data_IF_923696457743
#
_entry.id   IF_923696457743
#
_cell.length_a   1.000
_cell.length_b   1.000
_cell.length_c   1.000
_cell.angle_alpha   90.00
_cell.angle_beta   90.00
_cell.angle_gamma   90.00
#
_symmetry.space_group_name_H-M   'P 1'
#
loop_
_entity.id
_entity.type
_entity.pdbx_description
1 polymer ?
#
# COMPACT_ATOMS: atom_id res chain seq x y z
N UNK A 1 -39.21 -55.11 -72.41
CA UNK A 1 -40.22 -54.86 -71.20
C UNK A 1 -38.98 -54.38 -69.99
N UNK A 2 -38.19 -53.16 -70.16
CA UNK A 2 -37.69 -52.43 -68.83
C UNK A 2 -37.53 -51.25 -68.86
N UNK A 3 -38.16 -49.86 -68.18
CA UNK A 3 -38.10 -48.76 -68.05
C UNK A 3 -37.77 -47.42 -68.17
N UNK A 4 -37.73 -47.38 -69.21
CA UNK A 4 -37.00 -45.38 -68.91
C UNK A 4 -36.90 -44.54 -67.61
N UNK A 5 -35.35 -43.96 -67.27
CA UNK A 5 -36.18 -42.91 -66.63
C UNK A 5 -34.75 -41.76 -67.03
N UNK A 6 -35.34 -40.22 -67.18
CA UNK A 6 -34.43 -39.38 -67.67
C UNK A 6 -33.74 -38.70 -66.97
N UNK A 7 -33.01 -38.00 -66.96
CA UNK A 7 -31.91 -36.97 -66.05
C UNK A 7 -32.57 -35.75 -66.34
N UNK A 8 -32.56 -34.94 -64.74
CA UNK A 8 -32.60 -33.92 -64.49
C UNK A 8 -31.75 -32.76 -63.31
N UNK A 9 -30.93 -32.01 -63.82
CA UNK A 9 -30.07 -31.81 -63.27
C UNK A 9 -30.50 -30.22 -63.00
N UNK A 10 -31.10 -29.66 -61.87
CA UNK A 10 -31.08 -28.20 -61.62
C UNK A 10 -29.87 -27.94 -61.04
N UNK A 11 -29.14 -26.44 -61.41
CA UNK A 11 -28.24 -25.98 -61.03
C UNK A 11 -28.63 -24.99 -59.40
N UNK A 12 -28.39 -25.27 -57.88
CA UNK A 12 -28.93 -24.74 -57.07
C UNK A 12 -27.77 -23.66 -56.70
N UNK A 13 -28.19 -22.25 -57.12
CA UNK A 13 -27.77 -20.92 -57.08
C UNK A 13 -27.53 -20.63 -55.40
N UNK A 14 -25.61 -20.49 -54.47
CA UNK A 14 -25.60 -20.50 -53.58
C UNK A 14 -25.74 -18.95 -53.56
N UNK A 15 -26.19 -17.68 -52.79
CA UNK A 15 -26.25 -16.61 -52.53
C UNK A 15 -25.11 -16.86 -51.58
N UNK A 16 -24.05 -15.94 -51.52
CA UNK A 16 -23.08 -16.07 -50.64
C UNK A 16 -23.39 -14.31 -50.22
N UNK A 17 -24.18 -14.44 -48.73
CA UNK A 17 -24.73 -13.11 -48.03
C UNK A 17 -23.12 -12.72 -47.11
N UNK A 18 -22.90 -11.53 -47.78
CA UNK A 18 -21.66 -10.93 -46.86
C UNK A 18 -22.26 -10.26 -45.64
N UNK A 19 -22.14 -10.74 -44.32
CA UNK A 19 -22.48 -10.18 -43.71
C UNK A 19 -21.41 -9.46 -43.22
N UNK A 20 -21.71 -7.98 -43.46
CA UNK A 20 -21.18 -6.61 -42.63
C UNK A 20 -21.04 -6.41 -41.04
N UNK A 21 -19.78 -7.71 -40.40
CA UNK A 21 -19.94 -7.12 -39.26
C UNK A 21 -19.72 -5.41 -39.05
N UNK A 22 -20.56 -4.67 -38.58
CA UNK A 22 -20.15 -3.29 -38.13
C UNK A 22 -19.70 -3.51 -36.73
N UNK A 23 -18.58 -3.55 -36.35
CA UNK A 23 -17.97 -3.32 -35.05
C UNK A 23 -18.16 -1.96 -34.37
N UNK A 24 -19.19 -2.06 -33.53
CA UNK A 24 -19.47 -1.26 -32.97
C UNK A 24 -17.94 -1.38 -31.75
N UNK A 25 -17.24 0.32 -31.95
CA UNK A 25 -16.25 0.58 -31.00
C UNK A 25 -17.19 1.18 -29.82
N UNK A 26 -17.18 0.00 -29.22
CA UNK A 26 -17.75 0.92 -27.38
C UNK A 26 -16.36 1.65 -27.25
N UNK A 27 -17.01 2.95 -27.00
CA UNK A 27 -16.53 4.48 -26.94
C UNK A 27 -16.05 3.89 -25.17
N UNK A 28 -14.49 3.96 -24.60
CA UNK A 28 -14.59 3.35 -23.46
C UNK A 28 -14.22 5.23 -22.77
N UNK A 29 -15.29 5.38 -22.43
CA UNK A 29 -14.56 6.75 -21.46
C UNK A 29 -13.34 6.99 -20.72
N UNK A 30 -12.45 7.94 -20.73
CA UNK A 30 -11.73 8.23 -20.04
C UNK A 30 -12.18 7.99 -17.61
N UNK A 31 -11.20 7.39 -17.83
CA UNK A 31 -10.88 6.77 -16.30
C UNK A 31 -9.68 7.17 -15.25
N UNK A 32 -9.85 7.34 -14.50
CA UNK A 32 -8.58 7.30 -13.33
C UNK A 32 -8.76 6.57 -11.86
N UNK A 33 -7.15 5.98 -11.89
CA UNK A 33 -6.75 5.38 -10.56
C UNK A 33 -7.61 6.02 -9.39
N UNK A 34 -8.46 5.36 -8.39
CA UNK A 34 -8.61 5.59 -7.56
C UNK A 34 -8.00 7.06 -6.16
N UNK A 35 -6.50 7.08 -6.93
CA UNK A 35 -5.55 8.40 -5.89
C UNK A 35 -5.96 9.22 -6.92
N UNK A 36 -6.53 9.96 -8.08
CA UNK A 36 -6.99 10.51 -8.40
C UNK A 36 -8.51 11.19 -8.67
N UNK A 37 -9.02 11.48 -6.88
CA UNK A 37 -10.23 11.37 -6.47
C UNK A 37 -10.11 13.13 -5.96
N UNK A 38 -10.99 13.64 -5.68
CA UNK A 38 -11.45 14.64 -4.89
C UNK A 38 -10.74 14.54 -3.37
N UNK A 39 -9.89 15.40 -2.61
CA UNK A 39 -9.50 16.18 -1.71
C UNK A 39 -7.81 15.35 -1.94
N UNK A 40 -7.99 14.76 -3.28
CA UNK A 40 -6.13 14.62 -3.66
C UNK A 40 -4.88 15.42 -2.46
N UNK A 41 -3.69 15.29 -2.53
CA UNK A 41 -2.95 15.86 -2.79
C UNK A 41 -1.43 15.48 -3.52
N UNK A 42 -1.44 16.29 -4.36
CA UNK A 42 -0.54 16.19 -5.32
C UNK A 42 1.54 16.38 -4.67
N UNK A 43 2.62 15.85 -4.98
CA UNK A 43 3.74 15.95 -4.71
C UNK A 43 4.11 17.36 -5.36
N UNK A 44 4.69 18.59 -4.74
CA UNK A 44 5.15 19.54 -4.72
C UNK A 44 6.64 19.29 -5.21
N UNK A 45 7.02 20.37 -5.47
CA UNK A 45 8.61 20.54 -6.35
C UNK A 45 9.14 19.55 -7.04
N UNK A 46 8.30 18.47 -7.92
CA UNK A 46 8.41 17.79 -8.95
C UNK A 46 8.13 17.61 -9.93
N UNK A 47 8.06 16.92 -10.86
CA UNK A 47 7.02 16.15 -12.31
C UNK A 47 6.45 15.64 -11.39
N UNK A 48 5.40 15.80 -11.69
CA UNK A 48 4.46 14.91 -11.69
C UNK A 48 3.54 14.09 -12.45
N UNK A 49 3.44 12.50 -12.70
CA UNK A 49 2.55 12.14 -13.70
C UNK A 49 1.12 11.91 -13.30
N UNK A 50 0.66 11.70 -14.33
CA UNK A 50 -1.25 12.15 -14.02
C UNK A 50 -1.25 10.90 -15.79
N UNK A 51 -1.72 10.05 -14.97
CA UNK A 51 -2.13 8.38 -15.72
C UNK A 51 -3.48 7.83 -15.74
N UNK A 52 -4.12 7.42 -16.55
CA UNK A 52 -5.38 6.47 -16.41
C UNK A 52 -5.49 5.63 -17.94
N UNK A 53 -6.71 5.40 -18.19
CA UNK A 53 -7.40 5.14 -19.54
C UNK A 53 -8.61 5.65 -20.08
N UNK A 54 -8.46 4.98 -21.49
CA UNK A 54 -9.49 5.72 -22.23
C UNK A 54 -9.26 5.04 -23.45
N UNK A 55 -10.08 5.34 -24.54
CA UNK A 55 -10.30 4.59 -25.86
C UNK A 55 -9.00 4.63 -26.61
N UNK A 56 -8.62 3.69 -27.27
CA UNK A 56 -7.04 3.65 -28.01
C UNK A 56 -7.13 4.59 -29.32
N UNK A 57 -5.97 5.09 -28.66
CA UNK A 57 -5.71 6.45 -29.96
C UNK A 57 -6.49 7.56 -29.47
N UNK A 58 -7.41 7.56 -28.44
CA UNK A 58 -8.00 8.44 -27.63
C UNK A 58 -7.58 9.70 -27.69
N UNK A 59 -7.52 11.21 -27.63
CA UNK A 59 -6.96 12.34 -26.95
C UNK A 59 -7.35 12.84 -25.64
N UNK A 60 -6.53 12.56 -24.50
CA UNK A 60 -6.80 13.37 -23.59
C UNK A 60 -5.51 14.29 -23.06
N UNK A 61 -6.21 15.48 -22.57
CA UNK A 61 -5.43 16.51 -22.02
C UNK A 61 -6.26 16.55 -20.69
N UNK A 62 -4.81 17.06 -20.03
CA UNK A 62 -4.96 17.10 -17.96
C UNK A 62 -4.48 18.66 -18.23
N UNK A 63 -5.44 19.52 -17.40
CA UNK A 63 -5.40 20.68 -16.37
C UNK A 63 -5.69 21.05 -15.49
N UNK A 64 -4.42 21.81 -14.89
CA UNK A 64 -4.65 22.63 -13.74
C UNK A 64 -3.54 23.08 -13.04
N UNK A 65 -3.81 24.06 -12.15
CA UNK A 65 -2.20 24.94 -11.90
C UNK A 65 -1.63 26.19 -13.19
N UNK A 66 -2.81 26.23 -13.90
CA UNK A 66 -2.80 26.97 -14.93
C UNK A 66 -1.50 26.61 -16.09
N UNK A 67 -1.63 25.26 -15.76
CA UNK A 67 -1.40 24.36 -17.15
C UNK A 67 -2.15 23.45 -17.98
N UNK A 68 -1.63 23.46 -19.05
CA UNK A 68 -2.42 21.90 -20.03
C UNK A 68 -1.50 21.43 -20.28
N UNK A 69 -1.54 19.74 -20.52
CA UNK A 69 -0.54 18.80 -20.98
C UNK A 69 -1.84 18.23 -21.84
N UNK A 70 -1.20 17.20 -23.00
CA UNK A 70 -1.98 16.41 -23.74
C UNK A 70 -1.27 15.18 -24.11
N UNK A 71 -1.90 13.87 -24.17
CA UNK A 71 -1.57 12.87 -24.75
C UNK A 71 -2.50 11.92 -25.37
N UNK A 72 -2.19 10.75 -26.24
CA UNK A 72 -2.83 9.46 -26.50
C UNK A 72 -3.03 8.77 -26.05
N UNK A 73 -4.28 7.86 -25.89
CA UNK A 73 -3.76 6.38 -25.07
C UNK A 73 -3.66 5.74 -26.54
N UNK A 74 -2.71 4.50 -25.99
CA UNK A 74 -2.08 3.65 -26.06
C UNK A 74 -2.89 2.63 -26.87
N UNK A 75 -2.64 1.61 -27.32
CA UNK A 75 -3.18 0.41 -27.94
C UNK A 75 -3.79 -0.55 -26.92
N UNK A 76 -3.24 -0.05 -25.81
CA UNK A 76 -4.09 -1.15 -24.50
C UNK A 76 -4.93 -0.23 -23.79
N UNK A 77 -5.34 0.87 -24.29
CA UNK A 77 -5.84 1.94 -23.73
C UNK A 77 -5.20 2.88 -22.89
N UNK A 78 -3.90 2.90 -22.54
CA UNK A 78 -3.20 3.04 -21.28
C UNK A 78 -2.60 5.19 -21.70
N UNK A 79 -2.85 5.80 -20.83
CA UNK A 79 -2.49 6.86 -20.95
C UNK A 79 -1.35 7.48 -19.79
N UNK A 80 -0.81 8.50 -20.14
CA UNK A 80 -0.16 9.19 -19.23
C UNK A 80 0.27 10.87 -19.59
N UNK A 81 0.15 12.07 -18.80
CA UNK A 81 0.93 13.02 -19.05
C UNK A 81 1.84 13.25 -17.66
N UNK A 82 2.81 14.29 -18.02
CA UNK A 82 4.03 14.87 -16.86
C UNK A 82 3.70 16.03 -16.91
N UNK A 83 2.87 16.60 -15.86
CA UNK A 83 2.47 17.90 -15.28
C UNK A 83 3.98 18.51 -14.79
N UNK A 84 4.20 19.47 -14.86
CA UNK A 84 5.36 20.50 -14.53
C UNK A 84 5.26 21.23 -12.96
N UNK A 85 6.21 21.31 -12.78
CA UNK A 85 5.89 21.42 -10.89
C UNK A 85 4.82 22.45 -11.00
N UNK A 86 3.93 21.75 -9.80
CA UNK A 86 2.71 22.70 -9.62
C UNK A 86 3.33 23.72 -8.74
N UNK A 87 2.44 24.96 -8.15
CA UNK A 87 2.97 25.95 -7.89
C UNK A 87 1.62 26.58 -6.66
N UNK A 88 0.64 26.17 -6.78
CA UNK A 88 -0.72 27.05 -6.45
C UNK A 88 -0.59 26.64 -4.53
N UNK A 89 -0.78 27.52 -3.88
CA UNK A 89 -0.46 27.27 -2.41
C UNK A 89 -2.28 27.03 -2.06
N UNK A 90 -3.03 27.28 -2.15
CA UNK A 90 -4.61 27.07 -2.39
C UNK A 90 -5.51 26.11 -3.26
N UNK A 91 -6.11 25.22 -2.42
CA UNK A 91 -7.08 23.66 -3.13
C UNK A 91 -7.78 24.76 -4.72
N UNK A 92 -7.02 23.87 -5.65
CA UNK A 92 -7.30 23.52 -7.02
C UNK A 92 -8.10 22.77 -7.59
N UNK A 93 -8.19 23.22 -8.83
CA UNK A 93 -9.18 21.55 -9.48
C UNK A 93 -8.56 21.29 -10.72
N UNK A 94 -8.25 19.58 -10.46
CA UNK A 94 -7.86 19.48 -12.09
C UNK A 94 -9.29 18.63 -12.82
N UNK A 95 -8.92 19.16 -13.96
CA UNK A 95 -9.91 18.45 -14.88
C UNK A 95 -8.78 17.65 -16.07
N UNK A 96 -9.83 16.19 -16.18
CA UNK A 96 -9.11 15.29 -17.21
C UNK A 96 -10.50 15.26 -18.51
N UNK A 97 -9.72 15.74 -19.47
CA UNK A 97 -10.90 15.75 -20.78
C UNK A 97 -10.37 14.78 -21.74
N UNK A 98 -11.05 14.08 -22.29
CA UNK A 98 -11.21 12.99 -23.54
C UNK A 98 -12.59 13.00 -24.04
N UNK A 99 -13.59 12.06 -24.46
CA UNK A 99 -15.16 12.06 -24.95
C UNK A 99 -15.62 12.50 -23.86
N UNK A 100 -15.28 12.41 -22.40
CA UNK A 100 -15.72 12.79 -21.14
C UNK A 100 -14.95 13.64 -20.32
N UNK A 101 -15.79 14.56 -19.44
CA UNK A 101 -15.24 15.27 -18.97
C UNK A 101 -14.52 15.12 -17.51
N UNK A 102 -13.62 14.30 -16.88
CA UNK A 102 -13.97 14.25 -15.19
C UNK A 102 -13.21 15.42 -14.49
N UNK A 103 -13.66 16.17 -13.16
CA UNK A 103 -13.20 17.28 -12.63
C UNK A 103 -13.10 16.55 -11.27
N UNK A 104 -11.32 16.96 -10.69
CA UNK A 104 -11.43 16.27 -9.48
C UNK A 104 -10.98 17.98 -8.77
N UNK A 105 -11.53 17.71 -7.23
CA UNK A 105 -11.75 18.81 -6.51
C UNK A 105 -11.21 18.96 -5.40
N UNK A 106 -10.74 20.09 -4.81
CA UNK A 106 -10.08 20.12 -3.62
C UNK A 106 -8.77 19.85 -3.78
N UNK A 107 -7.79 19.94 -4.60
CA UNK A 107 -6.55 19.18 -4.97
C UNK A 107 -5.72 20.47 -4.42
N UNK A 108 -4.89 19.69 -3.41
CA UNK A 108 -3.80 20.43 -2.54
C UNK A 108 -2.68 19.67 -3.40
N UNK A 109 -1.62 20.99 -3.44
CA UNK A 109 0.05 20.58 -3.76
C UNK A 109 0.75 20.58 -2.16
N UNK A 110 1.26 19.67 -1.89
CA UNK A 110 1.99 19.66 -1.14
C UNK A 110 2.82 18.35 -0.21
N UNK A 111 3.62 18.10 0.57
CA UNK A 111 4.23 16.72 0.81
C UNK A 111 3.66 15.10 0.58
N UNK A 112 3.49 14.68 -0.24
CA UNK A 112 3.14 13.35 -0.27
C UNK A 112 4.09 12.12 0.00
N UNK A 113 3.69 11.50 1.47
CA UNK A 113 4.29 10.43 1.97
C UNK A 113 3.68 8.69 2.54
N UNK A 114 4.28 7.79 1.47
CA UNK A 114 3.76 6.19 2.28
C UNK A 114 4.06 5.60 3.61
N UNK A 115 2.68 5.88 3.96
CA UNK A 115 2.97 4.88 5.42
C UNK A 115 2.57 3.47 4.76
N UNK A 116 3.22 2.47 5.22
CA UNK A 116 3.22 0.80 4.93
C UNK A 116 3.75 0.15 6.04
N UNK A 117 3.48 -1.19 5.83
CA UNK A 117 4.13 -2.16 6.72
C UNK A 117 3.01 -3.07 7.35
N UNK A 118 3.28 -3.25 8.64
CA UNK A 118 2.38 -4.20 9.08
C UNK A 118 1.41 -3.71 10.46
N UNK A 119 0.78 -4.18 11.31
CA UNK A 119 0.08 -3.81 12.51
C UNK A 119 0.46 -2.41 13.23
N UNK A 120 1.28 -1.95 13.10
CA UNK A 120 1.77 -0.92 14.11
C UNK A 120 1.99 0.15 13.00
N UNK A 121 2.14 -0.03 11.87
CA UNK A 121 1.75 1.11 10.63
C UNK A 121 0.09 1.57 10.53
N UNK A 122 -0.48 -0.13 10.57
CA UNK A 122 -2.20 -0.01 10.93
C UNK A 122 -3.00 0.62 12.00
N UNK A 123 -2.13 0.47 12.80
CA UNK A 123 -2.58 1.14 14.04
C UNK A 123 -3.67 2.49 14.16
N UNK A 124 -4.77 2.57 14.65
CA UNK A 124 -5.25 4.34 13.83
C UNK A 124 -5.20 4.75 15.48
N UNK A 125 -5.01 5.90 15.08
CA UNK A 125 -5.22 7.24 16.34
C UNK A 125 -6.18 6.50 17.21
N UNK A 126 -6.92 6.71 17.21
CA UNK A 126 -8.29 5.75 18.16
C UNK A 126 -7.71 4.63 19.35
N UNK A 127 -6.71 3.93 18.60
CA UNK A 127 -6.14 3.52 19.82
C UNK A 127 -4.96 3.41 20.20
N UNK A 128 -4.58 4.59 19.74
CA UNK A 128 -2.76 5.06 20.62
C UNK A 128 -3.12 5.94 21.60
N UNK A 129 -2.41 5.84 22.78
CA UNK A 129 -2.30 7.28 23.83
C UNK A 129 -2.68 8.39 23.53
N UNK A 130 -3.70 8.61 25.03
CA UNK A 130 -4.01 9.92 24.45
C UNK A 130 -4.79 10.54 23.36
N UNK A 131 -5.60 9.68 22.85
CA UNK A 131 -6.75 9.64 21.47
C UNK A 131 -7.46 10.38 21.69
N UNK A 132 -8.42 10.61 22.88
CA UNK A 132 -9.64 11.49 22.81
C UNK A 132 -9.11 12.95 23.47
N UNK A 133 -7.82 13.29 23.58
CA UNK A 133 -7.29 14.73 23.58
C UNK A 133 -6.55 14.82 22.17
N UNK A 134 -6.04 14.10 21.30
CA UNK A 134 -5.73 14.33 20.34
C UNK A 134 -6.76 14.49 19.03
N UNK A 135 -7.32 13.51 19.28
CA UNK A 135 -8.86 14.13 18.41
C UNK A 135 -9.29 14.87 18.20
N UNK A 136 -9.84 15.45 19.67
CA UNK A 136 -10.43 16.67 19.76
C UNK A 136 -9.75 18.29 18.64
N UNK A 137 -8.57 18.20 19.06
CA UNK A 137 -7.32 18.93 18.63
C UNK A 137 -7.33 18.67 17.06
N UNK A 138 -7.57 17.73 16.63
CA UNK A 138 -7.27 17.30 15.40
C UNK A 138 -8.19 18.11 13.74
N UNK A 139 -8.10 19.49 13.87
CA UNK A 139 -8.84 20.27 13.23
C UNK A 139 -7.56 20.75 11.78
N UNK A 140 -6.77 19.87 11.05
CA UNK A 140 -5.76 20.38 10.08
C UNK A 140 -6.82 19.37 9.02
N UNK A 141 -7.28 20.19 8.39
CA UNK A 141 -8.34 20.03 6.63
C UNK A 141 -6.73 20.21 5.34
N UNK A 142 -5.77 20.53 6.40
CA UNK A 142 -4.54 20.27 4.86
C UNK A 142 -4.08 19.01 5.36
N UNK A 143 -4.19 18.45 6.09
CA UNK A 143 -3.93 16.93 5.80
C UNK A 143 -4.58 15.99 5.61
N UNK A 144 -4.68 15.51 4.45
CA UNK A 144 -5.87 14.49 3.79
C UNK A 144 -4.68 12.90 3.97
N UNK A 145 -5.66 12.27 4.49
CA UNK A 145 -5.22 10.42 4.18
C UNK A 145 -5.96 9.17 3.47
N UNK A 146 -5.13 8.92 2.67
CA UNK A 146 -5.66 7.90 1.89
C UNK A 146 -5.24 6.39 2.21
N UNK A 147 -6.61 5.78 2.41
CA UNK A 147 -6.44 4.52 2.95
C UNK A 147 -6.29 3.20 1.87
N UNK A 148 -5.66 2.43 1.14
CA UNK A 148 -5.67 1.62 0.32
C UNK A 148 -6.19 0.33 0.61
N UNK A 149 -7.29 0.44 -0.11
CA UNK A 149 -8.04 -0.94 -0.06
C UNK A 149 -7.07 -2.34 0.30
N UNK A 150 -7.19 -2.55 1.28
CA UNK A 150 -6.27 -4.18 1.54
C UNK A 150 -6.66 -5.60 0.90
N UNK A 151 -6.35 -5.73 -0.31
CA UNK A 151 -6.14 -6.79 -1.27
C UNK A 151 -5.12 -6.97 -1.96
N UNK A 152 -5.36 -8.57 -1.63
CA UNK A 152 -4.01 -9.38 -2.01
C UNK A 152 -4.39 -10.07 -3.50
N UNK A 153 -3.14 -9.95 -4.36
CA UNK A 153 -3.30 -10.24 -5.75
C UNK A 153 -1.86 -11.39 -6.14
N UNK A 154 -2.31 -12.50 -6.85
CA UNK A 154 -0.90 -12.92 -7.63
C UNK A 154 -0.57 -11.96 -8.39
N UNK A 155 -1.15 -11.00 -9.43
CA UNK A 155 -0.18 -10.20 -10.44
C UNK A 155 -0.37 -9.25 -10.05
N UNK A 156 0.23 -8.28 -10.05
CA UNK A 156 0.51 -6.58 -10.12
C UNK A 156 -0.97 -6.05 -11.09
N UNK A 157 -1.26 -5.06 -9.82
CA UNK A 157 -2.85 -4.33 -10.18
C UNK A 157 -2.30 -2.88 -10.72
N UNK A 158 -3.15 -2.39 -11.38
CA UNK A 158 -3.04 -1.26 -12.13
C UNK A 158 -3.57 -0.28 -11.46
N UNK A 159 -4.80 -0.34 -10.26
CA UNK A 159 -5.49 0.28 -9.58
C UNK A 159 -5.93 -0.59 -8.34
N UNK A 160 -5.87 0.14 -7.12
CA UNK A 160 -6.74 -0.16 -5.93
C UNK A 160 -7.50 0.38 -5.22
N UNK A 161 -8.13 0.05 -4.33
CA UNK A 161 -9.78 0.71 -3.76
C UNK A 161 -8.73 1.69 -2.76
N UNK A 162 -9.76 2.77 -2.18
CA UNK A 162 -9.50 3.89 -1.22
C UNK A 162 -10.43 5.38 -1.55
N UNK A 163 -10.03 5.97 -0.94
CA UNK A 163 -10.21 7.04 -0.97
C UNK A 163 -9.87 8.64 -0.22
N UNK A 164 -9.52 9.61 -0.22
CA UNK A 164 -9.17 10.94 0.28
C UNK A 164 -10.23 11.09 1.53
N UNK A 165 -9.19 11.34 2.12
CA UNK A 165 -10.09 11.72 3.63
C UNK A 165 -9.16 13.01 4.27
N UNK A 166 -9.91 14.13 4.59
CA UNK A 166 -9.37 15.16 5.54
C UNK A 166 -9.48 14.91 6.74
N UNK A 167 -7.98 15.21 7.72
CA UNK A 167 -8.14 15.20 8.76
C UNK A 167 -8.69 16.30 9.47
N UNK A 168 -9.87 15.47 10.50
CA UNK A 168 -10.63 16.67 10.97
C UNK A 168 -11.15 15.58 12.91
N UNK A 169 -11.75 16.22 13.79
CA UNK A 169 -12.20 15.67 15.01
C UNK A 169 -12.87 14.30 14.58
N UNK A 170 -14.03 14.14 13.57
CA UNK A 170 -14.52 13.07 13.17
C UNK A 170 -13.65 12.00 12.45
N UNK A 171 -12.77 11.93 11.77
CA UNK A 171 -11.92 11.50 10.70
C UNK A 171 -10.74 10.40 11.28
N UNK A 172 -10.19 11.84 11.91
CA UNK A 172 -8.62 10.71 12.58
C UNK A 172 -8.67 10.15 13.39
N UNK A 173 -9.91 9.66 14.04
CA UNK A 173 -9.49 8.17 14.73
C UNK A 173 -9.59 7.11 13.46
N UNK A 174 -9.52 6.54 12.33
CA UNK A 174 -9.20 6.11 11.91
C UNK A 174 -8.04 5.81 10.78
N UNK A 175 -6.89 7.09 11.09
CA UNK A 175 -6.01 7.61 10.26
C UNK A 175 -4.89 6.22 10.74
N UNK A 176 -4.06 5.85 10.05
CA UNK A 176 -2.72 5.57 11.04
C UNK A 176 -2.65 6.03 11.81
N UNK A 177 -2.06 5.98 12.91
CA UNK A 177 -1.48 6.67 14.29
C UNK A 177 0.42 6.98 13.82
N UNK A 178 0.98 6.29 13.15
CA UNK A 178 2.20 6.46 13.04
C UNK A 178 2.71 7.26 11.85
N UNK A 179 1.39 6.85 10.34
CA UNK A 179 1.44 7.98 9.50
C UNK A 179 1.04 9.36 10.00
N UNK A 180 -0.08 9.60 10.94
CA UNK A 180 -0.73 10.94 11.21
C UNK A 180 0.43 11.73 12.33
N UNK A 181 0.93 10.58 13.14
CA UNK A 181 1.61 11.80 13.69
C UNK A 181 2.87 12.31 13.01
N UNK A 182 3.62 11.69 11.91
CA UNK A 182 4.51 12.18 11.42
C UNK A 182 4.07 13.27 10.42
N UNK A 183 2.55 13.06 9.74
CA UNK A 183 2.33 14.23 8.88
C UNK A 183 1.95 15.18 9.68
N UNK A 184 1.21 15.77 10.92
CA UNK A 184 1.04 16.64 11.36
C UNK A 184 1.97 17.55 11.89
N UNK A 185 3.24 16.34 12.38
CA UNK A 185 4.85 17.33 12.45
C UNK A 185 5.35 17.59 11.44
N UNK A 186 5.10 17.27 10.46
CA UNK A 186 5.92 17.78 9.09
C UNK A 186 4.95 19.00 8.43
N UNK A 187 3.62 19.19 8.78
CA UNK A 187 2.72 19.99 8.42
C UNK A 187 2.56 21.34 9.25
N UNK A 188 2.65 20.88 10.60
CA UNK A 188 2.78 21.97 11.62
C UNK A 188 4.51 22.70 11.47
N UNK A 189 5.72 22.08 10.84
CA UNK A 189 6.94 22.24 10.75
C UNK A 189 7.21 23.27 9.63
N UNK A 190 6.67 22.54 8.17
CA UNK A 190 6.78 23.18 6.77
C UNK A 190 5.49 24.30 6.56
N UNK A 191 4.39 24.21 7.00
CA UNK A 191 3.53 24.42 7.15
C UNK A 191 3.05 24.48 5.54
N UNK A 192 2.93 23.51 5.07
CA UNK A 192 2.32 23.11 3.84
C UNK A 192 1.77 21.86 4.30
N UNK A 193 0.71 21.70 2.94
CA UNK A 193 0.00 20.49 2.71
C UNK A 193 0.51 19.12 3.08
N UNK A 194 -0.10 17.90 3.57
CA UNK A 194 0.74 17.02 3.62
C UNK A 194 -0.66 15.62 3.41
N UNK A 195 -0.07 15.04 2.37
CA UNK A 195 -0.99 13.66 1.77
C UNK A 195 0.28 12.62 2.48
N UNK A 196 -0.78 11.55 3.24
CA UNK A 196 -0.58 10.40 4.06
C UNK A 196 -1.54 9.33 3.19
N UNK A 197 -0.46 8.44 2.32
CA UNK A 197 -0.72 7.42 1.60
C UNK A 197 -0.67 6.00 2.73
N UNK A 198 -1.71 5.64 3.37
CA UNK A 198 -1.66 3.94 4.11
C UNK A 198 -2.12 3.31 2.99
N UNK A 199 -0.62 2.53 3.10
CA UNK A 199 -0.89 1.17 2.30
C UNK A 199 -0.10 -0.07 3.63
N UNK A 200 -1.01 -0.38 4.64
CA UNK A 200 -0.83 -1.43 5.62
C UNK A 200 -1.73 -2.49 6.28
N UNK A 201 -1.02 -3.47 6.61
CA UNK A 201 -1.94 -5.00 6.67
C UNK A 201 -1.34 -5.36 7.72
N UNK A 202 -1.66 -6.06 8.98
CA UNK A 202 -0.96 -6.62 10.33
C UNK A 202 -0.84 -7.97 9.75
N UNK A 203 -0.18 -8.52 10.72
CA UNK A 203 0.56 -9.86 10.40
C UNK A 203 1.45 -10.56 9.30
N UNK A 204 1.61 -9.40 9.01
CA UNK A 204 2.47 -9.46 7.20
C UNK A 204 3.92 -9.83 7.55
N UNK A 205 4.67 -10.36 6.70
CA UNK A 205 5.84 -10.31 6.75
C UNK A 205 6.68 -9.70 5.64
N UNK A 206 7.88 -9.17 5.01
CA UNK A 206 7.96 -8.37 4.18
C UNK A 206 8.30 -8.67 3.07
N UNK A 207 8.25 -10.27 2.70
CA UNK A 207 8.55 -10.78 1.50
C UNK A 207 6.82 -10.42 0.75
N UNK A 208 5.81 -10.34 1.20
CA UNK A 208 4.67 -9.80 1.03
C UNK A 208 4.64 -8.74 0.37
N UNK A 209 5.54 -7.19 0.73
CA UNK A 209 5.57 -6.19 0.22
C UNK A 209 6.63 -6.03 -1.24
N UNK A 210 7.50 -6.56 -1.39
CA UNK A 210 8.67 -7.25 -2.03
C UNK A 210 7.87 -7.62 -3.14
N UNK A 211 8.30 -6.95 -4.85
CA UNK A 211 7.94 -7.76 -5.85
C UNK A 211 8.80 -9.20 -6.44
N UNK A 212 7.80 -10.42 -6.51
CA UNK A 212 8.22 -11.58 -6.94
C UNK A 212 9.98 -11.70 -7.43
N UNK A 213 9.62 -10.92 -8.73
CA UNK A 213 11.19 -11.18 -9.68
C UNK A 213 12.44 -10.62 -9.06
N UNK A 214 12.77 -9.37 -8.06
CA UNK A 214 13.79 -9.07 -7.33
C UNK A 214 14.17 -10.01 -6.26
N UNK A 215 12.93 -10.72 -5.59
CA UNK A 215 13.50 -11.64 -4.92
C UNK A 215 13.75 -12.95 -5.44
N UNK A 216 12.73 -13.68 -6.36
CA UNK A 216 13.56 -15.03 -7.37
C UNK A 216 14.94 -14.34 -7.76
N UNK A 217 15.44 -13.23 -8.12
CA UNK A 217 16.97 -12.68 -8.24
C UNK A 217 17.70 -12.75 -7.04
N UNK A 218 17.52 -13.87 -5.85
CA UNK A 218 18.35 -13.41 -4.53
C UNK A 218 18.60 -14.92 -4.49
N UNK A 219 19.58 -15.72 -4.29
CA UNK A 219 19.43 -16.94 -3.88
C UNK A 219 19.36 -17.24 -2.24
N UNK A 220 19.79 -16.13 -1.56
CA UNK A 220 19.73 -16.15 0.18
C UNK A 220 18.03 -16.76 -0.11
N UNK A 221 16.80 -16.44 -0.44
CA UNK A 221 15.70 -16.43 -0.26
C UNK A 221 15.17 -17.99 -1.36
N UNK A 222 15.62 -18.88 -1.74
CA UNK A 222 15.82 -19.83 -2.55
C UNK A 222 14.70 -21.02 -1.46
N UNK A 223 14.98 -21.21 -0.34
CA UNK A 223 15.16 -22.04 0.79
C UNK A 223 13.32 -21.45 0.65
N UNK A 224 13.04 -19.82 0.88
CA UNK A 224 11.76 -19.23 1.48
C UNK A 224 10.67 -19.51 0.86
N UNK A 225 10.99 -19.26 -0.36
CA UNK A 225 10.62 -19.46 -1.81
C UNK A 225 10.07 -21.04 -2.35
N UNK A 226 10.74 -21.97 -2.17
CA UNK A 226 10.61 -23.42 -2.11
C UNK A 226 9.41 -23.70 -1.59
N UNK A 227 9.55 -23.21 -0.22
CA UNK A 227 8.55 -23.68 0.91
C UNK A 227 7.10 -22.95 0.30
N UNK A 228 7.07 -21.57 -0.14
CA UNK A 228 5.63 -21.13 -0.39
C UNK A 228 5.77 -22.10 -2.04
N UNK A 229 6.04 -22.54 -2.86
CA UNK A 229 6.07 -23.37 -3.89
C UNK A 229 5.19 -24.87 -3.47
N UNK A 230 5.83 -25.11 -2.86
CA UNK A 230 5.31 -26.60 -1.83
C UNK A 230 4.02 -26.23 -1.35
N UNK A 231 3.96 -25.20 -0.91
CA UNK A 231 2.61 -25.05 0.19
C UNK A 231 1.35 -24.40 -0.98
N UNK A 232 1.77 -24.02 -1.83
CA UNK A 232 0.65 -23.45 -3.09
C UNK A 232 0.61 -24.35 -4.00
N UNK A 233 1.41 -25.89 -4.09
CA UNK A 233 1.18 -27.01 -5.34
C UNK A 233 0.54 -27.82 -4.28
N UNK A 234 0.19 -27.65 -3.09
CA UNK A 234 -0.24 -28.83 -2.36
C UNK A 234 -2.44 -28.25 -2.66
N UNK A 235 -2.76 -29.70 -2.64
CA UNK A 235 -4.45 -29.40 -3.09
C UNK A 235 -5.30 -28.44 -1.69
N UNK A 236 -5.74 -27.68 -1.60
CA UNK A 236 -6.67 -26.90 -1.36
C UNK A 236 -8.45 -27.13 -1.84
N UNK A 237 -9.02 -27.41 -0.68
CA UNK A 237 -10.57 -28.00 -0.97
C UNK A 237 -11.06 -26.98 -0.13
N UNK A 238 -11.58 -25.65 -0.87
CA UNK A 238 -12.20 -24.32 -0.28
C UNK A 238 -13.50 -24.98 0.10
N UNK A 239 -14.29 -26.03 0.06
CA UNK A 239 -15.73 -26.02 0.30
C UNK A 239 -15.36 -26.61 2.09
N UNK A 240 -14.32 -27.72 1.93
CA UNK A 240 -13.69 -28.20 3.18
C UNK A 240 -13.74 -26.99 4.46
N UNK A 241 -12.76 -26.24 3.88
CA UNK A 241 -12.06 -25.27 4.48
C UNK A 241 -12.93 -24.26 5.10
N UNK A 242 -13.85 -23.81 4.15
CA UNK A 242 -14.75 -22.57 4.35
C UNK A 242 -15.67 -23.92 5.64
N UNK A 243 -16.34 -25.04 5.45
CA UNK A 243 -17.62 -25.47 6.23
C UNK A 243 -16.54 -25.46 7.95
N UNK A 244 -15.56 -25.76 7.62
CA UNK A 244 -14.46 -25.85 9.20
C UNK A 244 -14.60 -24.09 9.82
N UNK A 245 -14.30 -23.50 8.83
CA UNK A 245 -14.28 -21.74 9.55
C UNK A 245 -15.65 -21.32 9.65
N UNK A 246 -16.34 -22.23 9.40
CA UNK A 246 -18.51 -22.00 9.64
C UNK A 246 -18.76 -22.03 11.34
N UNK A 247 -18.20 -23.69 11.18
CA UNK A 247 -18.28 -24.18 12.84
C UNK A 247 -17.37 -23.55 13.45
N UNK A 248 -16.24 -23.55 13.19
CA UNK A 248 -15.14 -22.29 14.20
C UNK A 248 -15.94 -21.51 14.49
N UNK A 249 -16.86 -20.50 13.71
CA UNK A 249 -17.45 -19.38 14.03
C UNK A 249 -18.41 -19.13 14.89
N UNK A 250 -19.27 -20.34 14.63
CA UNK A 250 -20.54 -20.13 15.20
C UNK A 250 -19.92 -21.04 16.96
N UNK A 251 -19.06 -21.52 17.51
CA UNK A 251 -18.12 -21.88 18.33
C UNK A 251 -17.73 -20.77 19.21
N UNK A 252 -17.26 -19.20 18.03
CA UNK A 252 -16.55 -18.57 18.79
C UNK A 252 -17.53 -17.79 19.21
N UNK A 253 -18.77 -17.65 18.18
CA UNK A 253 -19.57 -16.34 18.90
C UNK A 253 -20.47 -16.83 20.04
N UNK A 254 -20.71 -18.57 20.12
CA UNK A 254 -20.85 -18.72 21.62
C UNK A 254 -20.80 -18.57 22.51
N UNK A 255 -19.47 -18.62 22.58
CA UNK A 255 -18.13 -18.70 23.57
C UNK A 255 -17.74 -16.94 23.71
N UNK A 256 -18.11 -16.09 22.73
CA UNK A 256 -17.82 -15.11 22.91
C UNK A 256 -18.85 -14.29 23.74
N UNK A 257 -20.11 -14.76 23.17
CA UNK A 257 -21.45 -13.85 24.07
C UNK A 257 -21.06 -14.51 25.25
N UNK A 258 -21.14 -15.45 25.76
CA UNK A 258 -21.20 -16.36 27.08
C UNK A 258 -19.68 -15.00 28.00
N UNK A 259 -18.43 -15.34 27.37
CA UNK A 259 -17.70 -14.43 28.25
C UNK A 259 -17.98 -12.96 27.68
N UNK A 260 -19.12 -12.26 27.02
CA UNK A 260 -19.35 -10.99 27.66
C UNK A 260 -20.08 -10.62 28.35
N UNK A 261 -21.08 -12.07 28.81
CA UNK A 261 -22.41 -11.71 29.93
C UNK A 261 -21.37 -12.11 30.87
N UNK A 262 -20.36 -12.46 31.19
CA UNK A 262 -19.49 -12.78 32.12
C UNK A 262 -18.17 -11.26 32.58
N UNK A 263 -18.47 -10.79 31.51
CA UNK A 263 -17.30 -9.77 31.46
C UNK A 263 -16.12 -9.90 31.24
N UNK A 264 -15.90 -10.87 30.45
CA UNK A 264 -14.45 -11.40 29.88
C UNK A 264 -14.23 -11.02 28.50
N UNK A 265 -13.19 -10.54 27.97
CA UNK A 265 -13.16 -10.17 26.80
C UNK A 265 -13.19 -11.32 25.56
N UNK A 266 -13.87 -11.22 24.94
CA UNK A 266 -13.85 -12.65 23.68
C UNK A 266 -12.49 -12.80 23.21
N UNK A 267 -12.44 -13.79 22.87
CA UNK A 267 -11.37 -14.65 22.43
C UNK A 267 -11.12 -14.25 21.43
N UNK A 268 -10.06 -14.19 19.89
CA UNK A 268 -9.82 -14.05 18.63
C UNK A 268 -10.77 -14.95 18.13
N UNK A 269 -10.98 -13.85 16.99
CA UNK A 269 -12.30 -14.31 16.81
C UNK A 269 -11.39 -15.68 14.91
N UNK A 270 -11.77 -16.40 14.53
CA UNK A 270 -11.46 -17.44 13.36
C UNK A 270 -10.99 -16.42 12.28
N UNK A 271 -10.05 -16.90 11.41
CA UNK A 271 -9.25 -16.11 9.99
C UNK A 271 -10.30 -16.80 9.11
N UNK A 272 -11.21 -15.89 8.29
CA UNK A 272 -11.54 -16.52 7.21
C UNK A 272 -10.19 -17.65 6.52
N UNK A 273 -10.65 -18.68 5.71
CA UNK A 273 -9.92 -20.04 4.92
C UNK A 273 -9.34 -19.23 4.10
N UNK A 274 -8.22 -19.37 3.60
CA UNK A 274 -7.73 -18.30 1.78
C UNK A 274 -6.82 -19.58 1.13
N UNK A 275 -7.00 -19.83 -0.41
CA UNK A 275 -5.84 -20.69 -0.43
C UNK A 275 -4.65 -19.96 -0.67
N UNK A 276 -3.13 -20.71 -0.07
CA UNK A 276 -1.98 -20.48 -0.71
C UNK A 276 -1.51 -19.39 -0.84
N UNK A 277 -2.30 -19.28 -2.14
CA UNK A 277 -1.87 -18.41 -3.12
C UNK A 277 -1.80 -17.27 -2.89
N UNK A 278 -3.37 -17.09 -2.54
CA UNK A 278 -4.10 -15.72 -1.87
C UNK A 278 -3.44 -15.52 -0.29
N UNK A 279 -3.07 -15.99 0.20
CA UNK A 279 -2.40 -15.48 1.36
C UNK A 279 -1.72 -13.94 1.59
N UNK A 280 -2.40 -12.88 2.50
CA UNK A 280 -1.76 -11.93 2.84
C UNK A 280 0.14 -12.05 3.24
N UNK A 281 0.61 -13.64 3.46
CA UNK A 281 1.85 -13.71 3.78
C UNK A 281 2.66 -13.96 2.73
N UNK A 282 1.93 -14.31 1.40
CA UNK A 282 2.54 -14.77 0.53
C UNK A 282 3.07 -13.91 -0.34
N UNK A 283 4.58 -14.27 -1.12
CA UNK A 283 5.88 -13.61 -1.82
C UNK A 283 4.83 -12.84 -2.28
N UNK A 284 5.03 -11.36 -2.53
CA UNK A 284 4.89 -10.28 -3.74
C UNK A 284 2.86 -9.80 -3.76
N UNK A 285 2.00 -10.86 -2.80
CA UNK A 285 1.00 -10.69 -2.88
C UNK A 285 0.47 -9.27 -2.13
N UNK A 286 1.04 -8.68 -1.28
CA UNK A 286 1.05 -7.25 -0.75
C UNK A 286 1.27 -6.14 -2.03
N UNK A 287 2.22 -6.23 -2.22
CA UNK A 287 3.48 -5.50 -3.79
C UNK A 287 2.29 -5.84 -4.47
N UNK A 288 1.99 -6.37 -5.02
CA UNK A 288 1.19 -6.94 -6.49
C UNK A 288 -0.09 -6.23 -6.14
N UNK A 289 -1.26 -6.15 -5.14
CA UNK A 289 -2.37 -5.49 -4.61
C UNK A 289 -2.32 -4.01 -3.97
N UNK A 290 -1.47 -3.92 -3.37
CA UNK A 290 -1.42 -2.52 -2.96
C UNK A 290 -0.21 -1.63 -2.68
N UNK A 291 0.98 -2.27 -3.66
CA UNK A 291 1.62 -0.98 -3.95
C UNK A 291 2.08 -0.98 -5.23
N UNK A 292 2.15 -1.96 -5.96
CA UNK A 292 2.09 -1.79 -7.72
C UNK A 292 0.82 -0.88 -8.26
N UNK A 293 -0.21 -0.60 -7.50
CA UNK A 293 -1.30 0.20 -7.83
C UNK A 293 -1.05 1.64 -7.76
N UNK A 294 0.26 2.11 -6.99
CA UNK A 294 0.45 3.24 -6.44
C UNK A 294 1.61 3.50 -7.29
N UNK A 295 2.43 2.89 -8.13
CA UNK A 295 3.21 3.07 -9.17
C UNK A 295 2.42 3.80 -10.30
N UNK A 296 2.94 5.04 -10.91
CA UNK A 296 4.03 5.74 -10.24
C UNK A 296 4.15 7.17 -9.79
N UNK A 297 2.91 7.23 -9.03
CA UNK A 297 2.59 8.56 -8.15
C UNK A 297 3.49 8.64 -7.28
N UNK A 298 3.73 10.52 -7.84
CA UNK A 298 4.56 11.21 -7.11
C UNK A 298 4.74 11.85 -5.74
N UNK A 299 5.32 10.82 -4.77
CA UNK A 299 5.67 11.16 -3.73
C UNK A 299 7.47 11.40 -3.29
N UNK A 300 7.43 11.85 -2.01
CA UNK A 300 8.72 12.20 -1.66
C UNK A 300 9.48 11.25 -1.12
N UNK A 301 8.79 10.47 0.09
CA UNK A 301 9.48 9.19 0.80
C UNK A 301 8.21 8.11 1.52
N UNK A 302 8.46 7.26 1.75
CA UNK A 302 8.12 6.52 2.89
C UNK A 302 8.43 6.20 3.64
N UNK A 303 7.53 5.68 4.70
CA UNK A 303 7.84 5.47 6.04
C UNK A 303 7.77 3.73 6.52
N UNK A 304 8.05 2.96 7.09
CA UNK A 304 7.67 1.80 7.13
C UNK A 304 8.11 1.19 8.79
N UNK A 305 6.97 0.47 9.07
CA UNK A 305 6.91 -0.37 10.58
C UNK A 305 6.47 -1.67 10.61
N UNK A 306 7.29 -2.35 10.59
CA UNK A 306 7.42 -3.63 10.07
C UNK A 306 8.48 -4.50 10.88
N UNK A 307 8.32 -5.62 11.11
CA UNK A 307 9.39 -6.61 11.36
C UNK A 307 9.38 -7.74 12.37
N UNK A 308 8.41 -7.51 12.54
CA UNK A 308 7.81 -8.19 14.36
C UNK A 308 7.02 -9.57 13.50
N UNK A 309 6.46 -9.50 12.40
CA UNK A 309 6.56 -11.36 11.47
C UNK A 309 7.93 -11.80 11.47
N UNK A 310 8.66 -11.32 10.89
CA UNK A 310 9.89 -11.73 10.59
C UNK A 310 11.03 -12.12 11.34
N UNK A 311 10.40 -11.34 12.84
CA UNK A 311 11.14 -11.67 13.70
C UNK A 311 10.90 -12.85 14.52
N UNK A 312 9.79 -13.23 14.07
CA UNK A 312 9.17 -14.75 14.47
C UNK A 312 9.24 -15.70 13.20
N UNK A 313 9.69 -15.69 11.97
CA UNK A 313 9.96 -16.27 11.05
C UNK A 313 11.40 -17.12 11.40
N UNK A 314 11.54 -18.46 10.33
CA UNK A 314 12.34 -19.80 10.46
C UNK A 314 14.01 -18.70 10.40
N UNK A 315 14.01 -17.82 9.57
CA UNK A 315 15.15 -17.35 9.21
C UNK A 315 15.05 -15.54 10.15
N UNK A 316 15.33 -14.94 10.90
CA UNK A 316 14.83 -13.79 11.04
C UNK A 316 15.99 -13.18 10.48
N UNK A 317 17.45 -13.42 10.33
CA UNK A 317 18.86 -13.12 9.92
C UNK A 317 18.29 -12.31 8.13
N UNK A 318 17.67 -13.15 7.49
CA UNK A 318 17.21 -12.80 6.19
C UNK A 318 16.47 -11.24 5.99
N UNK A 319 16.14 -10.72 7.19
CA UNK A 319 16.00 -8.97 7.36
C UNK A 319 16.99 -8.50 6.87
N UNK A 320 18.54 -8.47 7.10
CA UNK A 320 19.51 -7.52 6.60
C UNK A 320 19.45 -7.97 4.93
N UNK A 321 18.97 -8.70 4.15
CA UNK A 321 18.43 -8.90 2.65
C UNK A 321 17.40 -7.93 2.46
N UNK A 322 16.31 -8.45 2.85
CA UNK A 322 14.71 -8.12 2.44
C UNK A 322 14.55 -6.43 2.77
N UNK A 323 14.74 -5.97 3.50
CA UNK A 323 14.78 -4.67 3.80
C UNK A 323 15.68 -3.65 2.86
N UNK A 324 16.93 -3.76 2.82
CA UNK A 324 17.54 -3.19 1.63
C UNK A 324 16.65 -3.11 0.41
N UNK A 325 16.50 -4.80 -0.09
CA UNK A 325 15.70 -5.46 -1.23
C UNK A 325 14.78 -4.15 -1.57
N UNK A 326 13.80 -4.57 -0.01
CA UNK A 326 12.60 -3.72 -0.56
C UNK A 326 12.98 -2.49 -1.26
N UNK A 327 13.46 -1.42 -0.10
CA UNK A 327 14.07 -0.11 -0.50
C UNK A 327 14.38 0.24 -1.93
N UNK A 328 15.08 -0.77 -2.32
CA UNK A 328 15.65 -0.97 -3.69
C UNK A 328 14.48 -0.96 -4.90
N UNK A 329 13.70 -1.89 -4.89
CA UNK A 329 12.83 -2.60 -5.67
C UNK A 329 11.96 -1.02 -5.74
N UNK A 330 11.21 -1.15 -4.88
CA UNK A 330 10.40 0.72 -4.68
C UNK A 330 11.00 1.33 -5.20
N UNK A 331 12.18 2.16 -5.26
CA UNK A 331 13.28 2.75 -5.57
C UNK A 331 13.05 2.57 -7.60
N UNK A 332 13.18 1.53 -7.72
CA UNK A 332 13.29 0.76 -9.09
C UNK A 332 11.90 1.03 -9.67
N UNK A 333 10.74 0.79 -8.82
CA UNK A 333 9.42 0.23 -9.51
C UNK A 333 9.06 2.07 -9.64
N UNK A 334 9.27 3.08 -9.13
CA UNK A 334 8.83 4.40 -9.46
C UNK A 334 9.57 5.02 -10.48
N UNK A 335 11.03 4.43 -10.50
CA UNK A 335 11.81 5.45 -11.58
C UNK A 335 12.23 6.62 -10.77
N UNK A 336 12.44 6.58 -8.95
CA UNK A 336 12.60 7.93 -8.27
C UNK A 336 14.26 7.02 -7.49
N UNK A 337 15.44 7.18 -7.85
CA UNK A 337 16.52 6.59 -7.19
C UNK A 337 16.58 7.14 -6.09
N UNK A 338 16.22 8.65 -5.56
CA UNK A 338 16.74 9.24 -4.65
C UNK A 338 15.60 9.21 -3.57
N UNK A 339 14.24 8.76 -3.51
CA UNK A 339 13.19 8.80 -2.75
C UNK A 339 13.52 8.27 -1.43
N UNK A 340 13.04 9.54 -0.40
CA UNK A 340 13.56 8.88 1.09
C UNK A 340 13.19 7.79 1.85
N UNK A 341 13.35 6.76 2.59
CA UNK A 341 12.80 6.01 3.10
C UNK A 341 13.46 6.06 4.53
N UNK A 342 12.53 5.68 5.29
CA UNK A 342 12.79 5.59 7.24
C UNK A 342 11.57 4.19 7.33
N UNK A 343 12.43 3.78 8.64
CA UNK A 343 11.44 2.37 9.16
C UNK A 343 11.49 3.01 10.77
N UNK A 344 10.89 2.30 11.52
CA UNK A 344 10.54 2.41 13.06
C UNK A 344 10.96 1.08 13.37
N UNK A 345 12.23 1.29 14.21
CA UNK A 345 13.18 0.06 14.64
C UNK A 345 12.03 -0.91 15.76
N UNK A 346 12.43 -2.40 15.24
CA UNK A 346 11.40 -3.13 16.55
C UNK A 346 11.51 -2.65 17.80
N UNK A 347 10.12 -2.20 18.55
CA UNK A 347 10.14 -1.64 20.19
C UNK A 347 10.63 -2.73 21.31
N UNK A 348 11.07 -2.25 22.35
CA UNK A 348 10.97 -3.45 23.17
C UNK A 348 9.48 -4.20 23.55
N UNK A 349 10.08 -5.70 23.49
CA UNK A 349 8.48 -6.04 23.47
C UNK A 349 9.41 -8.02 24.52
N UNK A 350 8.05 -8.30 24.90
CA UNK A 350 8.08 -9.52 26.43
C UNK A 350 9.32 -9.05 27.48
N UNK A 351 9.59 -10.29 28.11
CA UNK A 351 9.80 -9.69 29.09
C UNK A 351 11.76 -9.53 29.18
N UNK A 352 12.51 -8.73 29.97
CA UNK A 352 13.44 -8.67 30.04
C UNK A 352 14.45 -10.02 30.07
N UNK A 353 15.31 -10.54 29.24
CA UNK A 353 15.96 -11.88 29.47
C UNK A 353 17.26 -11.07 30.34
N UNK A 354 17.62 -11.63 31.66
CA UNK A 354 18.92 -11.48 32.54
C UNK A 354 20.04 -11.93 31.92
N UNK A 355 20.31 -13.07 31.31
CA UNK A 355 21.52 -13.63 30.13
C UNK A 355 21.71 -12.35 28.95
N UNK A 356 22.50 -10.95 29.10
CA UNK A 356 22.20 -10.26 27.49
C UNK A 356 22.97 -11.25 26.62
N UNK A 357 23.84 -12.25 26.53
CA UNK A 357 24.24 -13.39 26.24
C UNK A 357 23.35 -14.13 24.94
N UNK A 358 22.13 -14.15 25.49
CA UNK A 358 21.24 -14.85 24.98
C UNK A 358 20.68 -14.84 23.90
N UNK A 359 20.44 -15.80 22.71
CA UNK A 359 20.18 -15.75 21.80
C UNK A 359 18.85 -14.92 21.57
N UNK A 360 18.53 -13.97 20.73
CA UNK A 360 17.11 -12.89 20.20
C UNK A 360 17.12 -12.93 19.03
N UNK A 361 15.95 -13.38 18.67
CA UNK A 361 15.56 -12.57 16.86
C UNK A 361 15.13 -11.92 17.11
N UNK A 362 14.49 -10.89 18.18
CA UNK A 362 14.13 -9.81 17.98
C UNK A 362 15.47 -9.07 18.05
N UNK A 363 16.60 -9.32 18.49
CA UNK A 363 17.84 -8.32 18.11
C UNK A 363 18.08 -8.82 17.45
N UNK A 364 18.44 -9.75 16.70
CA UNK A 364 18.68 -9.89 15.25
C UNK A 364 17.90 -9.17 13.71
N UNK A 365 16.47 -9.20 14.21
CA UNK A 365 16.17 -7.91 12.93
C UNK A 365 16.65 -6.63 13.70
N UNK A 366 16.53 -6.09 15.25
CA UNK A 366 16.80 -4.35 15.28
C UNK A 366 18.14 -4.52 14.62
N UNK A 367 19.14 -5.37 14.75
CA UNK A 367 20.40 -5.15 14.03
C UNK A 367 20.20 -5.50 12.75
N UNK A 368 19.86 -5.99 11.71
CA UNK A 368 19.68 -6.05 10.45
C UNK A 368 18.74 -4.75 10.25
N UNK A 369 17.83 -4.11 10.67
CA UNK A 369 17.04 -2.90 10.43
C UNK A 369 18.69 -1.60 10.95
N UNK A 370 19.75 -1.64 11.76
CA UNK A 370 20.31 -1.10 11.65
C UNK A 370 21.57 -1.01 10.72
N UNK A 371 22.22 -1.96 10.02
CA UNK A 371 22.67 -2.79 9.01
C UNK A 371 21.85 -1.80 7.41
N UNK A 372 21.06 -1.94 7.86
CA UNK A 372 20.14 -1.35 6.37
C UNK A 372 20.24 0.18 6.62
N UNK A 373 21.02 1.13 7.45
CA UNK A 373 21.16 2.75 7.31
C UNK A 373 22.41 2.72 6.44
N UNK A 374 23.25 1.52 5.79
CA UNK A 374 24.22 1.32 4.68
C UNK A 374 23.65 1.60 3.67
N UNK A 375 22.10 1.72 3.57
CA UNK A 375 21.24 1.71 2.22
C UNK A 375 21.15 3.60 2.07
N UNK A 376 21.68 4.38 0.97
CA UNK A 376 21.67 5.89 1.29
C UNK A 376 20.37 6.71 1.31
N UNK A 377 20.17 7.43 1.81
CA UNK A 377 18.46 8.34 1.53
C UNK A 377 17.72 7.63 2.55
N UNK A 378 18.12 7.10 3.38
CA UNK A 378 17.44 6.27 4.61
C UNK A 378 17.24 6.90 6.02
N UNK A 379 17.00 6.40 6.67
CA UNK A 379 16.60 6.53 8.20
C UNK A 379 15.82 5.79 8.88
N UNK A 380 16.17 5.32 10.89
CA UNK A 380 15.64 4.76 11.38
C UNK A 380 15.28 5.84 12.58
N UNK A 381 13.77 5.77 13.14
CA UNK A 381 13.43 5.83 14.08
C UNK A 381 13.33 4.37 15.10
N UNK A 382 14.60 4.90 16.07
CA UNK A 382 14.61 3.63 17.02
C UNK A 382 13.26 4.69 18.49
N UNK A 383 13.27 3.04 18.97
CA UNK A 383 11.49 3.38 19.73
C UNK A 383 11.40 2.02 20.96
N UNK A 384 12.80 1.33 21.02
CA UNK A 384 13.33 0.10 21.76
C UNK A 384 12.77 0.94 23.32
N UNK A 385 12.98 2.60 23.69
CA UNK A 385 12.25 3.04 24.87
C UNK A 385 10.85 3.06 25.10
N UNK A 386 9.79 3.25 23.88
CA UNK A 386 8.88 3.55 23.97
C UNK A 386 7.71 2.03 23.35
N UNK A 387 8.48 1.16 24.05
CA UNK A 387 7.97 -0.17 24.17
C UNK A 387 6.91 -0.92 25.05
N UNK A 388 6.69 -2.04 25.10
CA UNK A 388 5.91 -2.35 26.23
C UNK A 388 6.35 -4.34 26.58
N UNK A 389 6.48 -5.07 27.44
CA UNK A 389 7.02 -5.95 27.65
C UNK A 389 5.54 -7.13 27.48
N UNK A 390 4.55 -6.34 27.47
CA UNK A 390 3.18 -7.35 27.30
C UNK A 390 2.47 -7.07 25.80
N UNK A 391 3.07 -5.97 25.47
CA UNK A 391 2.06 -5.54 24.15
C UNK A 391 2.82 -5.14 22.61
N UNK A 392 3.15 -6.29 21.63
CA UNK A 392 3.73 -6.07 20.74
C UNK A 392 3.01 -5.03 20.02
N UNK A 393 2.07 -4.46 19.98
CA UNK A 393 1.59 -2.87 19.51
C UNK A 393 1.64 -1.73 20.90
N UNK A 394 2.74 -1.17 20.86
CA UNK A 394 2.94 -0.40 21.79
C UNK A 394 2.33 1.27 21.46
N UNK A 395 1.34 1.41 21.83
CA UNK A 395 0.32 2.72 21.97
C UNK A 395 0.97 4.07 21.93
N UNK A 396 2.03 4.26 22.64
CA UNK A 396 2.57 5.49 21.84
C UNK A 396 3.29 5.98 20.88
N UNK A 397 2.41 6.22 19.90
CA UNK A 397 2.96 6.37 18.47
C UNK A 397 2.95 7.66 17.78
N UNK A 398 2.89 8.57 19.36
CA UNK A 398 3.28 10.61 19.28
C UNK A 398 4.96 9.98 19.03
N UNK A 399 5.72 9.07 19.49
CA UNK A 399 7.21 9.30 20.28
C UNK A 399 7.45 8.85 18.65
N UNK A 400 6.69 7.95 17.79
CA UNK A 400 6.91 7.04 16.59
C UNK A 400 7.25 8.13 15.59
N UNK A 401 6.05 8.93 15.59
CA UNK A 401 5.56 10.19 14.42
C UNK A 401 6.82 10.91 14.46
N UNK A 402 7.05 11.35 15.62
CA UNK A 402 7.64 12.53 16.11
C UNK A 402 9.66 12.22 15.67
N UNK A 403 9.87 11.14 16.07
CA UNK A 403 10.96 10.48 15.67
C UNK A 403 11.25 10.27 14.01
N UNK A 404 10.42 9.81 13.35
CA UNK A 404 10.12 9.93 11.86
C UNK A 404 10.46 11.07 10.99
N UNK A 405 9.48 12.09 12.05
CA UNK A 405 9.09 13.46 11.16
C UNK A 405 10.67 14.27 11.54
N UNK A 406 11.40 14.25 12.65
CA UNK A 406 12.62 14.56 12.87
C UNK A 406 13.55 14.29 12.04
N UNK A 407 13.54 13.17 12.00
CA UNK A 407 14.56 12.28 10.65
C UNK A 407 14.29 12.96 9.23
N UNK A 408 13.05 13.21 8.86
CA UNK A 408 12.61 14.04 7.73
C UNK A 408 12.89 15.80 7.23
N UNK A 409 12.29 16.55 8.95
CA UNK A 409 12.78 17.56 9.04
C UNK A 409 14.44 17.75 8.80
N UNK A 410 15.63 17.26 9.38
CA UNK A 410 17.16 17.20 8.91
C UNK A 410 17.15 16.61 8.11
N UNK A 411 16.99 15.52 7.21
CA UNK A 411 17.82 15.00 6.25
C UNK A 411 17.09 14.67 5.07
N UNK A 412 15.63 15.64 4.74
CA UNK A 412 15.03 15.47 3.88
C UNK A 412 14.99 16.76 3.23
N UNK A 413 14.11 18.10 4.58
CA UNK A 413 14.46 19.39 4.60
C UNK A 413 15.21 20.23 5.03
N UNK A 414 16.25 19.48 5.04
CA UNK A 414 17.59 20.40 5.45
C UNK A 414 17.27 21.14 7.20
N UNK A 415 16.44 21.19 8.18
CA UNK A 415 16.00 22.11 9.08
C UNK A 415 17.75 21.23 10.08
N UNK A 416 18.23 22.23 10.28
CA UNK A 416 19.39 21.90 11.41
C UNK A 416 19.10 21.33 13.21
N UNK A 417 18.46 20.47 13.18
CA UNK A 417 18.33 19.94 14.49
C UNK A 417 18.98 18.42 14.73
N UNK A 418 18.90 18.20 16.08
CA UNK A 418 19.12 16.98 16.48
C UNK A 418 18.05 15.67 15.72
N UNK A 419 18.22 14.66 14.62
CA UNK A 419 17.30 13.88 14.29
C UNK A 419 17.74 12.70 14.56
N UNK A 420 18.63 11.88 15.44
CA UNK A 420 19.07 10.64 15.71
C UNK A 420 19.65 10.58 16.89
N UNK A 421 18.97 9.79 18.16
CA UNK A 421 19.67 9.38 19.31
C UNK A 421 21.16 8.47 18.54
N UNK A 422 21.51 7.96 20.12
CA UNK A 422 22.50 6.90 20.26
C UNK A 422 21.78 5.55 18.91
N UNK A 423 23.15 5.40 18.08
CA UNK A 423 22.57 4.23 17.48
C UNK A 423 23.13 2.81 18.13
N UNK A 424 22.44 1.78 18.46
CA UNK A 424 22.82 0.98 19.27
C UNK A 424 24.22 -0.29 18.71
#
# INVERSE_FOLDING_TARGET
MKSSFQAHSRPLGIVLGTCLLLGGHALAEVRLPSMFSDHMVLQRDVTVPVWGWAAAGEAVTVSIDGQTKSTKADAAGKWSVKLDKLTSKEPTTMTVKGSNTLTISDVLIGEVWLGSGQSNMQMNVGASNNAAAEIAKADFPQIRHFAVERKTSPTPQDSCGGKWVLCSPQTVSQFSAAAYFFGRDLHQSLKVPVGLINSSWGGTPIEAWTSMDVQESKPEFAPMLAEWKKKVAAPYDEATAMARYEKQMEVWKNVSEKQKTEGKPAGPQPKKPMAPRLMPGHPANLFNGMIAPLVPYAMRGAIWYQGENNAGSANPALYNVQLPLLIKDWRQRWGQADFHFAWVQLPNFKKRNEDPGAPSTWAIVREAMLRSLSVPNTGMAIVIDSGDEANIHPKNKQVVGARLAGWAKAKVYGQKIPFSGPLP
#
